data_IF_976516629402
#
_entry.id   IF_976516629402
#
_cell.length_a   1.000
_cell.length_b   1.000
_cell.length_c   1.000
_cell.angle_alpha   90.00
_cell.angle_beta   90.00
_cell.angle_gamma   90.00
#
_symmetry.space_group_name_H-M   'P 1'
#
loop_
_entity.id
_entity.type
_entity.pdbx_description
1 polymer ?
#
# COMPACT_ATOMS: atom_id res chain seq x y z
N UNK A 1 -55.80 -0.70 -6.52
CA UNK A 1 -55.45 -0.02 -7.45
C UNK A 1 -54.22 1.03 -7.18
N UNK A 2 -52.93 0.95 -7.20
CA UNK A 2 -52.02 1.40 -8.09
C UNK A 2 -51.42 2.71 -8.03
N UNK A 3 -50.33 2.74 -7.67
CA UNK A 3 -48.60 2.54 -8.39
C UNK A 3 -48.11 3.80 -9.45
N UNK A 4 -47.48 4.79 -8.88
CA UNK A 4 -46.23 4.90 -9.80
C UNK A 4 -45.27 6.16 -8.74
N UNK A 5 -44.23 5.72 -8.12
CA UNK A 5 -42.97 5.28 -8.67
C UNK A 5 -42.34 6.40 -9.63
N UNK A 6 -41.28 7.09 -9.28
CA UNK A 6 -39.99 7.23 -9.58
C UNK A 6 -39.75 8.00 -8.63
N UNK A 7 -38.31 8.07 -8.24
CA UNK A 7 -37.36 7.86 -8.65
C UNK A 7 -35.80 8.48 -8.33
N UNK A 8 -34.83 8.77 -7.81
CA UNK A 8 -33.31 8.62 -7.64
C UNK A 8 -32.73 8.14 -6.51
N UNK A 9 -31.84 7.51 -7.40
CA UNK A 9 -30.44 6.79 -6.91
C UNK A 9 -29.54 8.05 -6.36
N UNK A 10 -28.81 7.65 -5.43
CA UNK A 10 -27.14 7.30 -5.29
C UNK A 10 -26.08 8.69 -5.36
N UNK A 11 -25.53 8.99 -4.45
CA UNK A 11 -24.03 8.83 -4.60
C UNK A 11 -23.77 9.11 -3.02
N UNK A 12 -23.47 7.74 -2.01
CA UNK A 12 -22.28 7.50 -2.41
C UNK A 12 -20.99 7.47 -1.55
N UNK A 13 -21.00 7.76 -0.23
CA UNK A 13 -20.13 8.51 0.77
C UNK A 13 -18.70 7.32 0.28
N UNK A 14 -17.67 7.87 -0.82
CA UNK A 14 -16.74 7.21 -1.56
C UNK A 14 -15.52 7.42 0.18
N UNK A 15 -15.42 6.11 0.79
CA UNK A 15 -14.39 6.08 2.16
C UNK A 15 -12.86 6.18 1.22
N UNK A 16 -11.77 7.06 1.79
CA UNK A 16 -10.26 7.12 1.67
C UNK A 16 -9.76 6.03 1.64
N UNK A 17 -8.70 5.49 0.96
CA UNK A 17 -7.91 4.62 1.02
C UNK A 17 -6.48 4.71 0.75
N UNK A 18 -5.52 4.48 1.51
CA UNK A 18 -4.21 4.93 0.74
C UNK A 18 -3.25 3.45 0.59
N UNK A 19 -3.52 2.85 -0.39
CA UNK A 19 -2.99 1.93 -1.30
C UNK A 19 -1.45 1.91 -1.41
N UNK A 20 -0.52 1.61 -0.68
CA UNK A 20 1.04 1.67 -0.76
C UNK A 20 1.65 0.34 -1.46
N UNK A 21 1.25 0.71 -2.52
CA UNK A 21 1.79 -0.03 -4.01
C UNK A 21 3.24 0.01 -4.24
N UNK A 22 4.46 -1.28 -4.00
CA UNK A 22 5.73 -1.19 -4.74
C UNK A 22 5.97 -0.84 -5.80
N UNK A 23 6.46 0.62 -5.75
CA UNK A 23 6.91 1.21 -7.35
C UNK A 23 7.70 0.16 -8.13
N UNK A 24 6.82 -0.61 -9.25
CA UNK A 24 7.91 -0.96 -10.28
C UNK A 24 7.33 -1.10 -11.37
N UNK A 25 8.32 0.41 -12.04
CA UNK A 25 8.29 0.99 -13.20
C UNK A 25 9.67 1.32 -14.01
N UNK A 26 9.91 0.78 -15.11
CA UNK A 26 10.86 0.24 -15.93
C UNK A 26 11.14 1.40 -16.68
N UNK A 27 12.17 2.26 -16.76
CA UNK A 27 13.14 2.92 -17.85
C UNK A 27 14.48 2.31 -18.08
N UNK A 28 14.12 1.68 -19.51
CA UNK A 28 15.79 1.28 -19.52
C UNK A 28 16.29 2.35 -20.80
N UNK A 29 17.56 3.15 -20.72
CA UNK A 29 18.25 3.65 -21.64
C UNK A 29 19.84 2.77 -21.49
N UNK A 30 19.77 2.49 -23.30
CA UNK A 30 20.61 1.30 -23.64
C UNK A 30 22.42 1.59 -23.73
N UNK A 31 22.94 0.57 -23.66
CA UNK A 31 24.75 -0.16 -23.83
C UNK A 31 24.13 -1.88 -24.13
N UNK A 32 24.61 -1.75 -25.80
CA UNK A 32 24.56 -3.52 -25.71
C UNK A 32 25.71 -3.80 -25.04
N UNK A 33 25.40 -4.51 -24.71
CA UNK A 33 26.16 -6.14 -24.37
C UNK A 33 25.43 -7.59 -23.44
N UNK A 34 25.45 -8.29 -24.30
CA UNK A 34 24.58 -9.74 -24.24
C UNK A 34 24.95 -10.31 -22.70
N UNK A 35 24.28 -10.18 -21.59
CA UNK A 35 24.00 -10.69 -20.67
C UNK A 35 22.60 -11.38 -20.26
N UNK A 36 22.97 -13.01 -19.95
CA UNK A 36 21.56 -13.81 -19.64
C UNK A 36 20.84 -12.36 -18.71
N UNK A 37 19.41 -11.86 -18.95
CA UNK A 37 18.92 -11.25 -17.72
C UNK A 37 18.08 -12.32 -16.60
N UNK A 38 18.77 -12.82 -15.58
CA UNK A 38 18.70 -12.88 -14.95
C UNK A 38 17.70 -12.26 -13.78
N UNK A 39 15.90 -12.73 -14.14
CA UNK A 39 15.31 -11.43 -13.64
C UNK A 39 15.73 -10.90 -12.07
N UNK A 40 15.83 -9.46 -12.09
CA UNK A 40 16.09 -8.81 -10.79
C UNK A 40 14.99 -9.18 -10.27
N UNK A 41 14.90 -10.42 -9.32
CA UNK A 41 13.76 -10.45 -8.18
C UNK A 41 14.43 -9.43 -7.22
N UNK A 42 13.56 -8.15 -7.15
CA UNK A 42 13.66 -7.40 -6.23
C UNK A 42 13.90 -7.95 -4.91
N UNK A 43 14.83 -7.82 -4.28
CA UNK A 43 15.44 -8.02 -3.01
C UNK A 43 15.59 -7.26 -1.97
N UNK A 44 14.43 -7.15 -1.00
CA UNK A 44 14.37 -6.13 0.21
C UNK A 44 16.46 -5.59 0.72
N UNK A 45 16.79 -5.22 1.14
CA UNK A 45 17.43 -4.72 2.06
C UNK A 45 17.56 -5.68 3.22
N UNK A 46 18.61 -6.14 3.79
CA UNK A 46 19.25 -6.74 5.49
C UNK A 46 18.35 -6.28 6.27
N UNK A 47 18.11 -4.91 6.36
CA UNK A 47 17.38 -3.97 7.48
C UNK A 47 15.66 -4.24 7.05
N UNK A 48 15.45 -3.62 5.87
CA UNK A 48 14.04 -4.01 5.28
C UNK A 48 13.35 -5.25 5.71
N UNK A 49 14.09 -6.05 5.54
CA UNK A 49 13.67 -8.09 6.10
C UNK A 49 13.65 -8.02 7.71
N UNK A 50 14.67 -7.25 8.40
CA UNK A 50 14.38 -6.96 9.75
C UNK A 50 13.24 -6.16 10.40
N UNK A 51 13.11 -5.17 9.71
CA UNK A 51 11.93 -4.49 9.93
C UNK A 51 10.39 -5.42 9.39
N UNK A 52 10.14 -6.02 8.64
CA UNK A 52 9.30 -6.81 8.37
C UNK A 52 9.55 -8.07 8.97
N UNK A 53 10.25 -9.04 9.61
CA UNK A 53 9.92 -9.97 10.17
C UNK A 53 9.47 -9.19 12.22
N UNK A 54 9.41 -8.04 12.28
CA UNK A 54 9.32 -7.62 13.83
C UNK A 54 7.58 -7.47 13.37
N UNK A 55 7.38 -6.47 12.09
CA UNK A 55 5.35 -6.72 12.11
C UNK A 55 4.62 -7.82 11.76
N UNK A 56 5.91 -8.67 11.35
CA UNK A 56 4.63 -10.22 11.70
C UNK A 56 5.31 -11.15 12.72
N UNK A 57 5.76 -10.74 13.71
CA UNK A 57 5.75 -11.11 14.92
C UNK A 57 4.99 -11.45 15.79
N UNK A 58 3.28 -10.49 15.85
CA UNK A 58 2.09 -10.73 16.71
C UNK A 58 1.61 -11.77 16.57
N UNK A 59 1.78 -12.64 15.07
CA UNK A 59 1.01 -13.59 14.29
C UNK A 59 1.84 -14.79 14.63
N UNK A 60 3.46 -14.61 15.18
CA UNK A 60 4.11 -15.71 15.16
C UNK A 60 3.09 -16.74 16.53
N UNK A 61 2.71 -16.33 17.44
CA UNK A 61 1.73 -17.26 17.89
C UNK A 61 0.47 -17.89 17.84
N UNK A 62 -0.02 -17.73 16.39
CA UNK A 62 -1.02 -17.98 16.05
C UNK A 62 -0.65 -18.98 14.70
N UNK A 63 1.13 -19.60 14.53
CA UNK A 63 1.87 -20.04 13.59
C UNK A 63 2.23 -19.22 12.49
N UNK A 64 2.05 -17.95 12.02
CA UNK A 64 2.64 -17.51 10.94
C UNK A 64 4.17 -17.09 11.24
N UNK A 65 4.92 -17.63 10.99
CA UNK A 65 6.24 -17.25 10.81
C UNK A 65 7.04 -16.35 9.07
N UNK A 66 7.83 -15.39 9.65
CA UNK A 66 8.56 -15.23 8.83
C UNK A 66 10.12 -15.23 8.33
N UNK A 67 10.42 -15.63 6.72
CA UNK A 67 11.89 -15.74 7.14
C UNK A 67 12.32 -14.81 5.97
N UNK A 68 13.36 -14.82 7.00
CA UNK A 68 14.23 -13.57 6.66
C UNK A 68 15.04 -14.10 5.35
N UNK A 69 15.37 -15.22 5.55
CA UNK A 69 16.61 -15.81 4.14
C UNK A 69 15.59 -15.93 2.85
N UNK A 70 14.57 -16.04 3.00
CA UNK A 70 13.78 -16.66 1.42
C UNK A 70 13.02 -15.04 1.31
N UNK A 71 12.68 -14.41 2.59
CA UNK A 71 11.55 -13.38 2.19
C UNK A 71 10.41 -13.76 2.15
N UNK A 72 9.54 -14.90 2.75
CA UNK A 72 8.49 -15.41 2.41
C UNK A 72 7.69 -15.75 4.17
N UNK A 73 6.56 -16.25 4.10
CA UNK A 73 5.85 -16.25 5.33
C UNK A 73 5.31 -17.95 4.82
N UNK A 74 5.73 -18.50 5.95
CA UNK A 74 4.96 -19.88 6.19
C UNK A 74 4.09 -19.81 7.30
N UNK A 75 3.18 -20.60 7.04
CA UNK A 75 1.75 -21.05 8.10
C UNK A 75 2.15 -22.34 8.74
N UNK A 76 2.06 -22.80 9.89
CA UNK A 76 1.96 -24.22 10.18
C UNK A 76 3.12 -24.80 9.58
N UNK A 77 4.29 -24.30 8.65
CA UNK A 77 4.90 -24.90 7.79
C UNK A 77 4.87 -25.44 5.98
N UNK A 78 3.69 -24.51 5.90
CA UNK A 78 3.07 -24.55 4.75
C UNK A 78 3.48 -22.95 4.02
N UNK A 79 4.05 -22.75 2.69
CA UNK A 79 4.38 -21.88 2.34
C UNK A 79 3.28 -20.75 1.82
N UNK A 80 3.29 -19.95 2.45
CA UNK A 80 2.17 -18.98 2.31
C UNK A 80 2.33 -18.18 0.94
N UNK A 81 1.09 -18.58 0.27
CA UNK A 81 0.46 -17.88 -0.95
C UNK A 81 0.15 -16.24 -0.88
N UNK A 82 -1.02 -16.39 0.31
CA UNK A 82 -1.70 -14.95 0.40
C UNK A 82 -1.87 -14.57 2.13
N UNK A 83 -1.38 -13.65 2.62
CA UNK A 83 -2.02 -13.65 3.99
C UNK A 83 -2.63 -12.02 3.83
N UNK A 84 -3.76 -12.20 4.54
CA UNK A 84 -4.65 -10.53 4.58
C UNK A 84 -4.79 -10.66 6.29
N UNK A 85 -4.53 -9.21 6.50
CA UNK A 85 -5.08 -8.72 8.02
C UNK A 85 -5.80 -7.72 7.79
N UNK A 86 -7.04 -7.48 7.63
CA UNK A 86 -8.33 -6.63 7.69
C UNK A 86 -8.62 -6.32 8.89
N UNK A 87 -8.15 -4.77 9.31
CA UNK A 87 -8.93 -4.66 10.95
C UNK A 87 -9.68 -3.77 10.20
N UNK A 88 -9.73 -3.08 9.35
CA UNK A 88 -11.03 -2.34 8.45
C UNK A 88 -10.48 -1.48 7.52
N UNK A 89 -11.55 -0.77 6.71
CA UNK A 89 -11.08 0.27 5.76
C UNK A 89 -10.06 0.42 4.89
N UNK A 90 -9.51 0.86 6.44
CA UNK A 90 -8.00 1.90 6.39
C UNK A 90 -7.09 1.46 6.82
N UNK A 91 -6.80 0.43 7.57
CA UNK A 91 -6.25 -0.23 8.42
C UNK A 91 -6.00 -2.03 7.93
N UNK A 92 -5.25 -2.06 7.03
CA UNK A 92 -4.96 -3.36 6.36
C UNK A 92 -4.02 -3.99 5.55
N UNK A 93 -3.01 -4.71 5.96
CA UNK A 93 -2.04 -5.29 5.56
C UNK A 93 -2.20 -7.07 4.98
N UNK A 94 -1.74 -6.93 3.54
CA UNK A 94 -1.80 -8.03 2.56
C UNK A 94 -0.01 -8.46 2.23
N UNK A 95 -0.01 -9.72 2.30
CA UNK A 95 1.30 -10.23 1.64
C UNK A 95 0.80 -11.07 0.22
N UNK A 96 0.95 -11.01 -1.21
CA UNK A 96 0.65 -11.86 -2.19
C UNK A 96 2.06 -12.49 -2.51
N UNK A 97 2.18 -13.52 -2.90
CA UNK A 97 3.11 -14.53 -3.43
C UNK A 97 2.14 -15.55 -4.46
N UNK A 98 3.08 -15.67 -5.28
CA UNK A 98 2.59 -16.78 -6.65
C UNK A 98 3.09 -18.34 -6.06
N UNK A 99 3.74 -18.65 -5.07
CA UNK A 99 4.76 -19.33 -5.02
C UNK A 99 3.92 -20.32 -4.04
N UNK A 100 3.00 -20.07 -2.84
CA UNK A 100 2.89 -20.54 -2.07
C UNK A 100 1.74 -21.55 -2.20
N UNK A 101 1.25 -22.53 -1.33
CA UNK A 101 0.66 -23.26 -1.24
C UNK A 101 -0.90 -23.48 -0.12
N UNK A 102 -1.17 -21.93 0.68
CA UNK A 102 -2.02 -21.27 1.51
C UNK A 102 -2.82 -19.99 1.53
N UNK A 103 -4.12 -19.68 1.36
CA UNK A 103 -4.06 -18.74 1.08
C UNK A 103 -4.82 -18.09 2.90
N UNK A 104 -4.50 -17.41 3.88
CA UNK A 104 -4.81 -16.99 5.08
C UNK A 104 -5.33 -15.68 5.27
N UNK A 105 -5.94 -15.72 6.05
CA UNK A 105 -6.21 -14.21 7.01
C UNK A 105 -6.45 -14.19 8.21
N UNK A 106 -6.26 -13.14 8.89
CA UNK A 106 -6.15 -12.75 10.61
C UNK A 106 -7.85 -12.63 10.78
N UNK A 107 -7.84 -13.06 12.27
CA UNK A 107 -9.08 -12.76 13.34
C UNK A 107 -8.66 -12.29 14.25
N UNK A 108 -9.73 -10.79 14.14
CA UNK A 108 -9.51 -9.86 15.83
C UNK A 108 -10.80 -10.20 17.28
N UNK A 109 -10.02 -9.76 17.99
CA UNK A 109 -11.02 -9.30 19.06
C UNK A 109 -11.66 -7.71 18.60
N UNK A 110 -12.91 -7.47 19.80
CA UNK A 110 -13.13 -6.24 19.53
C UNK A 110 -12.31 -5.08 20.00
N UNK A 111 -11.36 -5.35 20.55
CA UNK A 111 -10.18 -4.31 20.43
C UNK A 111 -9.33 -4.57 19.63
N UNK A 112 -9.00 -5.51 18.33
CA UNK A 112 -8.09 -4.78 17.34
C UNK A 112 -7.19 -5.89 17.30
N UNK A 113 -7.29 -6.56 18.40
CA UNK A 113 -6.26 -7.60 18.50
C UNK A 113 -6.16 -8.74 17.92
N UNK A 114 -4.80 -9.55 17.25
CA UNK A 114 -5.05 -11.13 16.38
C UNK A 114 -5.07 -11.83 17.60
N UNK A 115 -6.52 -12.85 17.16
CA UNK A 115 -6.87 -13.70 17.92
C UNK A 115 -6.70 -15.08 17.48
N UNK A 116 -6.80 -15.23 15.64
CA UNK A 116 -6.27 -16.22 15.17
C UNK A 116 -6.09 -16.03 13.56
N UNK A 117 -5.63 -16.97 12.87
CA UNK A 117 -5.20 -17.05 11.32
C UNK A 117 -5.86 -18.17 11.28
N UNK A 118 -6.79 -18.11 9.91
CA UNK A 118 -7.94 -18.94 9.28
C UNK A 118 -7.35 -19.06 7.71
N UNK A 119 -7.84 -20.18 6.96
CA UNK A 119 -7.13 -20.79 6.10
C UNK A 119 -8.36 -19.96 5.22
N UNK A 120 -8.48 -19.34 3.57
CA UNK A 120 -8.89 -19.42 2.96
C UNK A 120 -9.66 -20.25 2.33
N UNK A 121 -11.13 -20.95 1.99
CA UNK A 121 -11.86 -22.00 1.19
C UNK A 121 -10.84 -21.85 -0.25
N UNK A 122 -11.50 -23.41 -0.83
CA UNK A 122 -10.72 -23.60 -2.32
C UNK A 122 -10.88 -22.57 -3.03
N UNK A 123 -12.56 -22.10 -2.83
CA UNK A 123 -13.00 -21.27 -4.12
C UNK A 123 -12.54 -19.88 -4.00
N UNK A 124 -11.98 -19.14 -2.93
CA UNK A 124 -11.75 -18.05 -3.01
C UNK A 124 -9.84 -18.30 -3.07
N UNK A 125 -9.09 -19.51 -2.69
CA UNK A 125 -7.85 -19.78 -3.67
C UNK A 125 -8.19 -19.71 -5.19
N UNK A 126 -8.88 -20.39 -5.43
CA UNK A 126 -9.21 -20.71 -6.54
C UNK A 126 -9.53 -18.92 -7.80
N UNK A 127 -10.05 -18.37 -7.21
CA UNK A 127 -10.39 -16.96 -7.89
C UNK A 127 -9.65 -16.12 -7.55
N UNK A 128 -8.84 -16.05 -6.68
CA UNK A 128 -7.19 -15.13 -6.55
C UNK A 128 -6.14 -15.91 -7.39
N UNK A 129 -5.81 -17.03 -7.62
CA UNK A 129 -5.16 -17.59 -8.26
C UNK A 129 -4.65 -16.84 -9.92
N UNK A 130 -5.66 -16.14 -10.34
CA UNK A 130 -5.48 -15.09 -11.85
C UNK A 130 -4.51 -14.21 -11.20
N UNK A 131 -5.12 -13.21 -9.77
CA UNK A 131 -4.28 -12.03 -9.97
C UNK A 131 -2.72 -12.18 -8.91
N UNK A 132 -2.69 -13.49 -8.49
CA UNK A 132 -1.16 -13.63 -8.05
C UNK A 132 -0.22 -14.02 -9.07
N UNK A 133 -0.59 -14.13 -9.97
CA UNK A 133 0.71 -14.21 -11.36
C UNK A 133 1.64 -13.19 -12.02
N UNK A 134 1.20 -12.41 -11.12
CA UNK A 134 2.14 -11.21 -11.47
C UNK A 134 2.28 -10.60 -10.32
N UNK A 135 1.70 -11.22 -8.99
CA UNK A 135 2.08 -10.40 -7.40
C UNK A 135 3.73 -10.64 -7.37
N UNK A 136 3.54 -9.05 -6.99
CA UNK A 136 5.23 -9.31 -6.24
C UNK A 136 4.94 -9.39 -4.79
N UNK A 137 6.10 -10.11 -4.51
CA UNK A 137 6.61 -10.88 -3.26
C UNK A 137 6.69 -9.59 -1.95
N UNK A 138 5.67 -8.85 -2.04
CA UNK A 138 5.84 -7.92 -0.99
C UNK A 138 4.82 -7.60 0.31
N UNK A 139 4.84 -6.83 1.13
CA UNK A 139 4.17 -6.69 2.30
C UNK A 139 3.36 -5.16 1.60
N UNK A 140 2.22 -5.61 1.53
CA UNK A 140 1.48 -4.40 1.21
C UNK A 140 0.34 -3.51 2.47
N UNK A 141 0.78 -2.49 2.93
CA UNK A 141 0.43 -1.89 3.98
C UNK A 141 -0.73 -0.93 3.58
N UNK A 142 -2.25 -1.03 4.08
CA UNK A 142 -2.65 0.33 3.66
C UNK A 142 -3.18 0.83 5.18
N UNK A 143 -2.34 2.05 5.95
CA UNK A 143 -2.51 2.61 6.47
C UNK A 143 -3.71 4.04 6.23
N UNK A 144 -4.21 4.94 6.88
CA UNK A 144 -4.54 5.89 6.74
C UNK A 144 -4.09 6.91 7.59
N UNK A 145 -3.06 7.56 7.13
CA UNK A 145 -2.79 8.74 7.92
C UNK A 145 -3.05 9.73 8.20
N UNK A 146 -4.35 9.86 8.84
CA UNK A 146 -5.34 10.55 9.10
C UNK A 146 -4.63 11.26 10.70
N UNK A 147 -3.58 12.58 10.20
CA UNK A 147 -2.76 13.27 10.76
C UNK A 147 -3.30 14.78 11.10
N UNK A 148 -4.89 14.86 10.65
CA UNK A 148 -5.40 16.49 11.19
C UNK A 148 -7.07 15.70 11.49
N UNK A 149 -7.03 15.59 12.44
CA UNK A 149 -8.34 16.04 13.32
C UNK A 149 -8.16 17.28 13.84
N UNK A 150 -8.52 18.32 13.20
CA UNK A 150 -9.03 19.83 13.85
C UNK A 150 -9.78 19.86 15.30
N UNK A 151 -9.32 19.04 16.07
CA UNK A 151 -9.70 18.78 17.54
C UNK A 151 -8.65 18.63 18.28
N UNK A 152 -8.23 19.76 19.14
CA UNK A 152 -6.90 19.38 20.30
C UNK A 152 -7.59 18.27 21.17
N UNK A 153 -8.03 16.92 21.04
CA UNK A 153 -7.67 15.23 21.73
C UNK A 153 -6.57 15.09 20.94
N UNK A 154 -5.84 14.33 21.57
CA UNK A 154 -4.87 13.06 21.55
C UNK A 154 -5.62 12.37 20.94
N UNK A 155 -4.95 12.35 19.31
CA UNK A 155 -6.10 10.99 18.55
C UNK A 155 -6.03 9.55 19.60
N UNK A 156 -7.04 9.26 19.13
CA UNK A 156 -7.47 7.79 19.95
C UNK A 156 -6.43 6.88 18.89
N UNK A 157 -5.42 5.99 19.99
CA UNK A 157 -4.54 5.33 19.75
C UNK A 157 -5.72 4.10 19.61
N UNK A 158 -6.02 3.81 18.16
CA UNK A 158 -6.78 2.58 17.64
C UNK A 158 -5.86 2.00 16.89
N UNK A 159 -4.70 1.22 16.86
CA UNK A 159 -4.37 0.15 16.33
C UNK A 159 -2.98 0.05 15.61
N UNK A 160 -1.85 0.79 16.38
CA UNK A 160 -0.56 0.41 15.85
C UNK A 160 0.45 1.77 16.46
N UNK A 161 1.00 1.98 17.30
CA UNK A 161 2.19 2.93 18.23
C UNK A 161 3.44 2.15 18.30
N UNK A 162 3.42 1.51 16.51
CA UNK A 162 3.94 0.39 16.14
C UNK A 162 5.84 1.56 15.43
N UNK A 163 6.29 1.95 16.24
CA UNK A 163 7.45 3.03 15.60
C UNK A 163 7.89 2.64 14.66
N UNK A 164 8.60 0.94 14.87
CA UNK A 164 9.00 0.85 13.28
C UNK A 164 8.11 0.24 11.98
N UNK A 165 6.85 -0.24 12.31
CA UNK A 165 5.68 0.06 11.25
C UNK A 165 5.65 1.90 10.79
N UNK A 166 5.79 2.32 11.43
CA UNK A 166 5.67 3.47 10.89
C UNK A 166 7.06 4.05 10.07
N UNK A 167 8.19 3.69 10.57
CA UNK A 167 9.34 3.76 9.91
C UNK A 167 9.50 3.15 8.44
N UNK A 168 8.91 2.27 8.71
CA UNK A 168 8.79 1.22 7.42
C UNK A 168 7.73 1.79 6.18
N UNK A 169 6.50 2.51 6.49
CA UNK A 169 5.74 3.22 5.72
C UNK A 169 6.60 4.56 5.08
N UNK A 170 6.75 5.26 5.88
CA UNK A 170 7.58 6.16 5.86
C UNK A 170 8.30 6.02 4.78
N UNK A 171 9.55 4.84 5.23
CA UNK A 171 10.81 4.53 4.14
C UNK A 171 10.01 4.03 2.62
N UNK A 172 9.38 3.52 2.75
CA UNK A 172 8.10 2.79 1.52
C UNK A 172 7.30 4.29 0.70
N UNK A 173 7.18 5.29 1.25
CA UNK A 173 6.67 6.41 0.96
C UNK A 173 7.47 7.10 -0.08
N UNK A 174 8.39 7.05 1.00
CA UNK A 174 9.77 7.88 0.71
C UNK A 174 10.03 7.40 -0.69
N UNK A 175 10.53 6.31 -0.66
CA UNK A 175 11.11 5.46 -2.42
C UNK A 175 10.07 5.65 -3.17
N UNK A 176 8.93 5.02 -3.07
CA UNK A 176 7.98 5.49 -4.30
C UNK A 176 7.62 6.53 -4.40
N UNK A 177 7.79 7.92 -3.67
CA UNK A 177 7.96 9.25 -4.36
C UNK A 177 9.04 9.61 -5.57
N UNK A 178 10.25 8.74 -4.97
CA UNK A 178 11.46 9.43 -5.91
C UNK A 178 11.13 9.53 -7.12
N UNK A 179 10.19 8.75 -7.60
CA UNK A 179 10.26 8.51 -9.31
C UNK A 179 9.78 10.19 -9.84
N UNK A 180 9.04 11.01 -8.58
CA UNK A 180 8.69 12.34 -9.35
C UNK A 180 9.14 13.30 -9.08
N UNK A 181 10.90 13.51 -8.12
CA UNK A 181 11.61 14.11 -7.76
C UNK A 181 11.87 15.01 -9.13
N UNK A 182 12.38 14.73 -9.55
CA UNK A 182 12.65 14.96 -11.17
C UNK A 182 11.99 16.28 -11.97
N UNK A 183 10.42 16.45 -11.20
CA UNK A 183 9.53 17.13 -11.82
C UNK A 183 8.71 17.76 -10.87
N UNK A 184 10.05 18.18 -9.27
CA UNK A 184 9.63 18.75 -8.45
C UNK A 184 8.53 18.33 -7.10
N UNK A 185 8.27 17.12 -7.15
CA UNK A 185 7.43 16.57 -6.50
C UNK A 185 8.18 15.93 -5.24
N UNK A 186 8.46 16.05 -4.28
CA UNK A 186 8.78 15.56 -3.00
C UNK A 186 8.41 15.38 -2.53
N UNK A 187 8.45 14.04 -1.17
CA UNK A 187 7.54 13.88 -0.21
C UNK A 187 9.04 14.11 1.18
N UNK A 188 8.12 15.06 2.07
CA UNK A 188 8.81 15.76 3.41
C UNK A 188 8.97 14.42 4.96
N UNK A 189 9.76 13.36 4.84
CA UNK A 189 9.28 12.63 6.31
C UNK A 189 9.35 12.85 7.20
N UNK A 190 9.36 14.59 7.93
CA UNK A 190 9.44 15.33 8.95
C UNK A 190 7.97 15.38 9.30
N UNK A 191 6.90 15.86 7.88
CA UNK A 191 5.96 16.24 8.38
C UNK A 191 4.93 15.37 7.55
N UNK A 192 5.48 14.26 6.98
CA UNK A 192 4.53 13.60 6.02
C UNK A 192 3.54 14.14 5.42
N UNK A 193 4.23 14.86 4.43
CA UNK A 193 3.50 15.70 3.59
C UNK A 193 4.27 16.10 1.88
N UNK A 194 3.24 15.91 1.34
CA UNK A 194 4.04 16.45 -0.30
C UNK A 194 4.05 17.66 -0.46
N UNK A 195 5.26 18.20 -1.07
CA UNK A 195 5.49 19.22 -1.23
C UNK A 195 5.88 19.65 -3.18
N UNK A 196 5.42 20.49 -3.96
CA UNK A 196 5.75 20.51 -5.15
C UNK A 196 6.16 22.08 -5.21
N UNK A 197 7.45 22.06 -5.64
CA UNK A 197 8.25 23.34 -5.70
C UNK A 197 8.47 24.00 -4.56
N UNK A 198 8.69 23.29 -3.37
CA UNK A 198 8.29 23.93 -1.54
C UNK A 198 7.00 24.45 -1.35
N UNK A 199 5.77 24.16 -1.86
CA UNK A 199 4.86 24.69 -1.80
C UNK A 199 3.81 22.92 -1.40
N UNK A 200 2.95 23.21 -0.22
CA UNK A 200 2.40 22.01 0.46
C UNK A 200 1.82 21.61 -1.42
N UNK A 201 1.32 20.10 -1.21
CA UNK A 201 0.55 19.55 -1.50
C UNK A 201 -0.91 18.74 -0.79
N UNK A 202 -2.42 19.44 -1.53
CA UNK A 202 -3.24 19.34 -0.86
C UNK A 202 -4.10 17.75 -1.62
N UNK A 203 -3.35 17.38 -2.77
CA UNK A 203 -3.99 15.86 -3.47
C UNK A 203 -2.61 15.54 -4.55
N UNK A 204 -2.09 14.52 -4.74
CA UNK A 204 -1.66 13.52 -5.65
C UNK A 204 -2.69 12.28 -5.84
N UNK A 205 -2.39 12.11 -6.77
CA UNK A 205 -3.16 10.81 -7.91
C UNK A 205 -2.04 10.77 -9.19
N UNK A 206 -1.51 9.60 -9.02
CA UNK A 206 -1.29 8.51 -9.63
C UNK A 206 -1.90 7.51 -10.67
N UNK A 207 -2.99 7.26 -11.37
CA UNK A 207 -4.04 6.39 -11.55
C UNK A 207 -3.08 5.05 -12.00
N UNK A 208 -2.46 5.22 -12.73
CA UNK A 208 -1.72 3.50 -13.38
C UNK A 208 -1.04 2.66 -12.10
N UNK A 209 -0.38 3.75 -11.11
CA UNK A 209 -0.01 2.79 -10.20
C UNK A 209 -0.79 2.90 -8.99
N UNK A 210 -2.28 3.13 -9.40
CA UNK A 210 -3.26 3.47 -7.82
C UNK A 210 -2.40 4.16 -6.75
N UNK A 211 -1.67 5.11 -6.98
CA UNK A 211 -1.03 5.78 -5.93
C UNK A 211 -2.06 6.56 -5.57
N UNK A 212 -2.17 7.32 -4.69
CA UNK A 212 -2.80 8.79 -4.45
C UNK A 212 -2.14 8.83 -2.79
N UNK A 213 -2.85 10.77 -2.33
CA UNK A 213 -1.96 11.34 -1.43
C UNK A 213 -2.84 12.29 -1.37
N UNK A 214 -3.69 12.46 0.04
CA UNK A 214 -4.77 13.49 0.44
C UNK A 214 -5.66 12.59 -0.14
N UNK A 215 -6.95 13.61 -0.06
CA UNK A 215 -7.13 14.91 0.00
C UNK A 215 -6.66 15.40 1.35
N UNK A 216 -6.12 16.76 1.46
CA UNK A 216 -5.71 17.72 2.51
C UNK A 216 -6.26 18.99 1.97
N UNK A 217 -7.23 19.30 3.20
CA UNK A 217 -7.78 21.26 2.80
C UNK A 217 -6.94 22.16 3.19
N UNK A 218 -5.73 21.69 3.62
CA UNK A 218 -4.77 23.00 3.60
C UNK A 218 -3.83 23.37 2.66
N UNK A 219 -4.18 22.66 1.82
CA UNK A 219 -3.61 23.10 0.27
C UNK A 219 -4.33 22.73 -1.01
N UNK A 220 -4.56 24.12 -1.71
CA UNK A 220 -5.57 24.21 -2.73
C UNK A 220 -4.45 23.54 -4.18
N UNK A 221 -3.24 23.22 -3.93
CA UNK A 221 -2.51 22.38 -4.94
C UNK A 221 -3.20 20.77 -5.29
N UNK A 222 -3.18 20.56 -6.20
CA UNK A 222 -3.75 19.06 -7.09
C UNK A 222 -2.77 18.70 -7.74
N UNK A 223 -2.23 17.86 -7.67
CA UNK A 223 -1.40 17.15 -9.02
C UNK A 223 -1.64 15.63 -9.51
N UNK A 224 -1.68 15.64 -10.79
CA UNK A 224 -2.33 14.08 -11.46
C UNK A 224 -0.84 13.72 -11.92
N UNK A 225 -0.46 12.69 -11.94
CA UNK A 225 0.88 11.84 -12.46
C UNK A 225 0.42 11.62 -14.16
N UNK A 226 1.22 12.40 -14.68
CA UNK A 226 0.98 11.71 -16.40
C UNK A 226 2.00 10.91 -17.08
N UNK A 227 1.51 9.64 -17.48
CA UNK A 227 2.18 8.39 -18.11
C UNK A 227 1.52 8.79 -19.57
N UNK A 228 2.91 8.17 -20.09
CA UNK A 228 3.11 8.04 -21.79
C UNK A 228 1.97 6.47 -22.01
N UNK A 229 2.27 6.25 -23.03
CA UNK A 229 1.41 5.24 -23.17
C UNK A 229 2.55 3.95 -23.01
N UNK A 230 3.09 3.79 -23.08
CA UNK A 230 4.25 2.90 -22.21
C UNK A 230 3.82 2.57 -20.63
N UNK A 231 3.40 3.66 -20.14
CA UNK A 231 2.96 3.46 -18.43
C UNK A 231 4.54 4.29 -17.76
N UNK A 232 5.41 4.67 -18.89
CA UNK A 232 6.54 5.71 -18.22
C UNK A 232 6.17 7.24 -18.01
N UNK A 233 6.59 7.72 -16.57
CA UNK A 233 6.18 8.87 -16.09
C UNK A 233 6.58 10.05 -17.14
N UNK A 234 5.90 11.21 -17.77
CA UNK A 234 6.05 11.70 -18.56
C UNK A 234 6.30 13.22 -18.46
N UNK A 235 5.23 13.40 -16.71
CA UNK A 235 4.96 14.91 -16.35
C UNK A 235 3.70 14.73 -15.20
N UNK A 236 3.72 15.70 -14.86
CA UNK A 236 2.86 16.05 -13.36
C UNK A 236 2.01 17.07 -14.45
N UNK A 237 0.53 17.10 -13.98
CA UNK A 237 -0.82 17.93 -14.42
C UNK A 237 -0.62 18.58 -13.18
N UNK A 238 -0.51 20.24 -12.56
CA UNK A 238 -0.83 20.75 -11.83
C UNK A 238 -2.11 21.32 -11.46
N UNK A 239 -2.91 21.60 -11.20
CA UNK A 239 -3.80 22.44 -10.70
C UNK A 239 -3.88 22.75 -9.31
N UNK A 240 -3.93 24.46 -9.41
CA UNK A 240 -4.41 25.09 -8.31
C UNK A 240 -5.41 25.64 -8.79
N UNK A 241 -6.56 25.83 -7.42
CA UNK A 241 -7.75 26.83 -7.72
C UNK A 241 -7.29 28.07 -7.49
N UNK A 242 -7.33 29.02 -8.46
CA UNK A 242 -7.48 30.01 -8.53
C UNK A 242 -8.79 30.46 -7.71
N UNK A 243 -7.98 31.39 -6.72
CA UNK A 243 -8.78 32.24 -6.05
C UNK A 243 -9.82 33.48 -6.51
#
# INVERSE_FOLDING_TARGET
MDRNTSGSNSFGSRKIIILVMGVCLLCAVAGLLFHTKAKASWRPSDQKREEIAEIFEVYQPYGLRYDKKDNRLYYNGALVRYFEDVVDDDHYKEWPNQDGTVDIYALHDERGGVTSLELFDDQAFADRTPSLRSALCELQITENINGYTDDGEAPFNGGGNDEKLNEYIKDTIEEAYTVYQQYGLTYDRESDRLYYESELVGYFEDKELEHYFGPFDDSSIKIYAVRDKKGELSGLNIKRDEN
#
